data_IF_139199667014
#
_entry.id   IF_139199667014
#
_cell.length_a   1.000
_cell.length_b   1.000
_cell.length_c   1.000
_cell.angle_alpha   90.00
_cell.angle_beta   90.00
_cell.angle_gamma   90.00
#
_symmetry.space_group_name_H-M   'P 1'
#
loop_
_entity.id
_entity.type
_entity.pdbx_description
1 polymer ?
#
# COMPACT_ATOMS: atom_id res chain seq x y z
N UNK A 1 14.96 -20.74 -11.85
CA UNK A 1 14.58 -19.22 -12.61
C UNK A 1 13.88 -18.50 -11.94
N UNK A 2 14.78 -17.42 -11.63
CA UNK A 2 13.93 -16.18 -10.44
C UNK A 2 13.15 -15.71 -11.29
N UNK A 3 11.42 -16.26 -10.94
CA UNK A 3 10.63 -15.01 -11.81
C UNK A 3 10.60 -13.72 -10.72
N UNK A 4 11.13 -12.96 -11.57
CA UNK A 4 10.87 -11.74 -11.32
C UNK A 4 9.78 -11.05 -10.58
N UNK A 5 9.59 -11.29 -9.89
CA UNK A 5 7.80 -10.07 -9.03
C UNK A 5 8.11 -9.28 -10.01
N UNK A 6 6.80 -9.02 -10.29
CA UNK A 6 5.93 -8.02 -11.45
C UNK A 6 6.77 -6.57 -11.14
N UNK A 7 7.10 -6.06 -11.76
CA UNK A 7 7.77 -4.56 -11.24
C UNK A 7 6.60 -3.83 -11.45
N UNK A 8 5.92 -2.75 -10.56
CA UNK A 8 4.99 -1.77 -11.30
C UNK A 8 5.32 -1.21 -12.29
N UNK A 9 4.78 -1.23 -13.36
CA UNK A 9 4.63 -0.90 -14.41
C UNK A 9 4.73 0.87 -14.70
N UNK A 10 3.29 0.92 -13.51
CA UNK A 10 3.28 2.40 -13.88
C UNK A 10 2.59 2.70 -12.06
N UNK A 11 3.49 3.60 -11.79
CA UNK A 11 2.83 4.43 -10.16
C UNK A 11 2.29 5.93 -10.77
N UNK A 12 0.87 5.75 -10.46
CA UNK A 12 0.65 7.81 -11.04
C UNK A 12 1.41 8.27 -10.13
N UNK A 13 1.58 9.55 -10.42
CA UNK A 13 1.68 10.64 -9.75
C UNK A 13 1.11 11.16 -8.62
N UNK A 14 1.69 11.59 -7.91
CA UNK A 14 0.88 12.65 -7.03
C UNK A 14 0.59 13.76 -7.16
N UNK A 15 -0.65 13.87 -7.00
CA UNK A 15 -1.77 15.45 -7.08
C UNK A 15 -1.17 16.65 -6.99
N UNK A 16 -0.30 17.45 -7.87
CA UNK A 16 0.81 18.49 -7.69
C UNK A 16 1.76 18.55 -6.93
N UNK A 17 2.21 17.29 -7.71
CA UNK A 17 3.84 16.78 -7.60
C UNK A 17 4.50 16.39 -6.29
N UNK A 18 3.86 16.52 -5.11
CA UNK A 18 4.19 16.27 -3.90
C UNK A 18 3.16 16.09 -2.73
N UNK A 19 3.30 14.77 -2.38
CA UNK A 19 2.75 14.57 -0.82
C UNK A 19 3.17 14.65 0.54
N UNK A 20 2.29 15.39 1.18
CA UNK A 20 3.04 15.61 2.76
C UNK A 20 3.10 14.74 3.81
N UNK A 21 2.03 13.53 2.64
CA UNK A 21 2.44 12.14 3.58
C UNK A 21 2.30 11.17 3.45
N UNK A 22 3.26 9.94 2.89
CA UNK A 22 3.28 8.63 1.91
C UNK A 22 2.91 7.41 3.15
N UNK A 23 1.27 6.62 2.65
CA UNK A 23 1.44 5.32 3.41
C UNK A 23 1.82 4.42 2.49
N UNK A 24 3.17 3.40 2.87
CA UNK A 24 2.95 1.99 2.18
C UNK A 24 2.35 0.73 2.48
N UNK A 25 1.76 0.43 2.53
CA UNK A 25 0.75 -0.78 3.03
C UNK A 25 0.98 -1.87 1.93
N UNK A 26 1.49 -3.15 2.40
CA UNK A 26 1.90 -4.12 1.56
C UNK A 26 0.57 -5.54 1.50
N UNK A 27 -0.47 -5.15 2.85
CA UNK A 27 -1.12 -6.07 2.35
C UNK A 27 -2.54 -5.67 3.30
N UNK A 28 -4.19 -6.21 3.22
CA UNK A 28 -4.81 -5.89 3.64
C UNK A 28 -4.95 -4.79 5.05
N UNK A 29 -4.43 -5.88 5.62
CA UNK A 29 -4.45 -5.45 7.05
C UNK A 29 -3.46 -4.47 7.72
N UNK A 30 -2.67 -4.33 6.79
CA UNK A 30 -1.47 -2.78 6.91
C UNK A 30 -2.50 -1.62 6.14
N UNK A 31 -3.16 -2.20 5.30
CA UNK A 31 -4.01 -1.15 4.82
C UNK A 31 -5.28 -0.72 5.36
N UNK A 32 -5.97 -1.34 6.17
CA UNK A 32 -6.74 -1.00 7.24
C UNK A 32 -6.23 -0.46 8.45
N UNK A 33 -5.43 -0.66 8.97
CA UNK A 33 -4.69 -0.25 10.23
C UNK A 33 -4.17 1.32 9.69
N UNK A 34 -3.52 1.65 8.43
CA UNK A 34 -3.16 2.98 8.08
C UNK A 34 -4.60 3.82 7.45
N UNK A 35 -5.42 3.44 7.25
CA UNK A 35 -6.62 4.27 6.99
C UNK A 35 -7.38 4.44 8.00
N UNK A 36 -7.49 3.72 9.23
CA UNK A 36 -7.31 4.32 10.51
C UNK A 36 -6.79 5.58 10.72
N UNK A 37 -4.96 5.47 10.58
CA UNK A 37 -4.69 6.82 11.32
C UNK A 37 -4.75 8.00 10.18
N UNK A 38 -5.24 7.61 8.87
CA UNK A 38 -5.25 8.69 8.24
C UNK A 38 -7.08 9.54 8.63
N UNK A 39 -7.53 8.79 8.78
CA UNK A 39 -8.59 9.28 9.83
C UNK A 39 -8.31 10.05 10.50
N UNK A 40 -7.73 10.04 11.19
CA UNK A 40 -6.97 10.72 12.77
C UNK A 40 -6.85 11.70 12.31
N UNK A 41 -5.76 11.80 11.45
CA UNK A 41 -4.40 12.72 10.89
C UNK A 41 -5.58 14.18 10.15
N UNK A 42 -6.48 13.28 9.23
CA UNK A 42 -7.62 14.69 8.44
C UNK A 42 -8.47 14.83 9.82
N UNK A 43 -8.69 14.76 10.94
CA UNK A 43 -9.22 15.19 12.08
C UNK A 43 -8.19 16.68 12.23
N UNK A 44 -7.29 16.55 12.49
CA UNK A 44 -6.46 17.66 12.62
C UNK A 44 -5.64 18.13 11.83
N UNK A 45 -5.09 17.72 10.90
CA UNK A 45 -4.91 18.57 9.90
C UNK A 45 -5.62 18.37 8.34
N UNK A 46 -6.90 18.77 7.89
CA UNK A 46 -7.78 18.49 6.77
C UNK A 46 -7.20 18.70 4.74
N UNK A 47 -5.96 19.54 5.33
CA UNK A 47 -5.62 19.90 4.26
C UNK A 47 -4.46 19.32 4.05
N UNK A 48 -3.80 18.22 5.06
CA UNK A 48 -2.59 17.89 4.65
C UNK A 48 -2.88 16.64 3.46
N UNK A 49 -2.14 16.62 2.65
CA UNK A 49 -1.38 15.64 1.28
C UNK A 49 -1.23 14.75 1.61
N UNK A 50 -2.16 13.65 1.27
CA UNK A 50 -2.00 12.00 2.05
C UNK A 50 -2.07 11.21 0.47
N UNK A 51 -0.62 10.79 0.13
CA UNK A 51 -0.46 9.36 -1.15
C UNK A 51 -0.96 7.80 -0.41
N UNK A 52 -0.93 7.18 -0.85
CA UNK A 52 -0.55 5.66 -0.82
C UNK A 52 -0.34 4.79 -1.63
N UNK A 53 0.69 3.79 -1.38
CA UNK A 53 1.06 2.65 -2.45
C UNK A 53 -0.09 1.22 -1.11
N UNK A 54 -1.23 1.25 -1.17
CA UNK A 54 -1.95 1.03 -0.18
C UNK A 54 -3.47 0.14 -1.39
N UNK A 55 -4.53 0.06 -0.82
CA UNK A 55 -5.41 -0.63 -1.09
C UNK A 55 -6.43 0.34 -0.73
N UNK A 56 -8.02 0.04 -0.98
CA UNK A 56 -9.33 0.68 -0.88
C UNK A 56 -9.30 1.76 0.28
N UNK A 57 -9.06 0.89 1.64
CA UNK A 57 -9.59 1.61 2.97
C UNK A 57 -8.40 2.55 2.80
N UNK A 58 -6.84 2.74 2.50
CA UNK A 58 -6.54 4.17 2.25
C UNK A 58 -6.97 4.97 1.74
N UNK A 59 -7.96 4.51 0.42
CA UNK A 59 -8.34 5.14 -0.66
C UNK A 59 -9.51 6.02 -0.29
N UNK A 60 -10.22 4.98 0.22
CA UNK A 60 -11.46 5.73 0.78
C UNK A 60 -11.66 6.79 2.22
N UNK A 61 -10.74 6.90 2.79
CA UNK A 61 -10.14 7.92 3.97
C UNK A 61 -9.52 8.85 3.16
N UNK A 62 -9.55 9.35 1.78
CA UNK A 62 -8.99 10.09 0.81
C UNK A 62 -7.20 10.37 0.92
N UNK A 63 -6.41 9.48 0.95
CA UNK A 63 -5.56 9.24 0.38
C UNK A 63 -5.52 9.03 -0.83
N UNK A 64 -4.59 9.53 -1.56
CA UNK A 64 -4.34 9.50 -2.95
C UNK A 64 -4.26 8.01 -3.25
N UNK A 65 -4.60 7.00 -4.21
CA UNK A 65 -4.18 5.98 -4.57
C UNK A 65 -3.02 6.02 -5.47
N UNK A 66 -2.04 5.68 -5.62
CA UNK A 66 -1.00 5.64 -6.29
C UNK A 66 -0.34 4.37 -6.94
N UNK A 67 -0.59 3.00 -6.37
CA UNK A 67 -1.03 1.80 -6.46
C UNK A 67 -1.49 0.94 -5.29
N UNK A 68 -2.28 0.11 -6.39
CA UNK A 68 -2.93 -1.18 -4.98
C UNK A 68 -1.53 -2.19 -4.83
N UNK A 69 -0.98 -2.04 -4.00
CA UNK A 69 -0.43 -3.17 -3.39
C UNK A 69 -0.79 -3.92 -2.84
N UNK A 70 -1.91 -3.74 -2.30
CA UNK A 70 -2.62 -5.41 -1.15
C UNK A 70 -3.19 -6.30 -2.20
N UNK A 71 -3.28 -5.95 -3.64
CA UNK A 71 -3.97 -6.54 -4.94
C UNK A 71 -2.44 -7.35 -4.88
N UNK A 72 -1.21 -7.08 -5.06
CA UNK A 72 -0.23 -8.22 -4.95
C UNK A 72 0.56 -8.94 -3.91
N UNK A 73 -0.08 -8.97 -2.46
CA UNK A 73 0.09 -9.48 -1.63
C UNK A 73 -0.50 -11.05 -1.75
N UNK A 74 -1.58 -10.92 -1.94
CA UNK A 74 -1.72 -12.50 -2.44
C UNK A 74 -1.17 -13.18 -3.44
N UNK A 75 -0.08 -13.10 -3.97
CA UNK A 75 0.60 -13.59 -4.70
C UNK A 75 2.15 -13.77 -4.15
N UNK A 76 3.01 -12.97 -3.09
CA UNK A 76 3.94 -12.30 -2.49
C UNK A 76 3.60 -14.09 -1.51
N UNK A 77 2.23 -14.01 -0.68
CA UNK A 77 2.26 -14.70 0.12
C UNK A 77 2.04 -16.12 0.08
N UNK A 78 1.24 -16.19 -1.79
CA UNK A 78 1.65 -17.55 -1.91
C UNK A 78 2.60 -18.31 -2.62
N UNK A 79 3.81 -17.59 -3.10
CA UNK A 79 5.22 -17.64 -3.11
C UNK A 79 5.75 -17.77 -1.62
N UNK A 80 5.50 -17.45 -0.33
CA UNK A 80 5.96 -17.78 0.41
C UNK A 80 5.67 -18.74 1.07
N UNK A 81 4.17 -19.46 1.23
CA UNK A 81 3.58 -20.52 1.14
C UNK A 81 4.44 -21.77 0.45
N UNK A 82 4.39 -21.36 -0.56
CA UNK A 82 5.45 -22.40 -1.27
C UNK A 82 6.69 -22.77 -1.50
N UNK A 83 7.14 -21.72 -0.20
CA UNK A 83 8.96 -21.98 -0.29
C UNK A 83 9.10 -22.21 1.03
N UNK A 84 7.84 -22.60 2.14
CA UNK A 84 7.96 -22.29 3.36
C UNK A 84 8.66 -23.34 3.81
N UNK A 85 9.40 -24.45 3.00
CA UNK A 85 10.49 -25.22 3.64
C UNK A 85 11.94 -25.03 3.58
N UNK A 86 12.11 -23.43 2.60
CA UNK A 86 13.42 -22.71 2.73
C UNK A 86 13.47 -21.60 4.21
N UNK A 87 12.30 -21.38 4.67
CA UNK A 87 12.09 -20.82 5.83
C UNK A 87 12.17 -21.20 7.15
N UNK A 88 12.14 -22.12 7.10
CA UNK A 88 11.65 -22.98 7.97
C UNK A 88 13.10 -23.94 8.73
N UNK A 89 14.03 -22.99 9.08
CA UNK A 89 15.01 -23.45 9.91
C UNK A 89 15.12 -24.00 11.74
#
# INVERSE_FOLDING_TARGET
>A
MSEQLPVPADFAAPINGQPDLLFIAGEHSGDEHAAQIVADIRLKHPDMKVACLGGVKLQAEGAQLLYDLTAMSIVGFAEVVRHYGFFKA
#
